data_IF_833119138452
#
_entry.id   IF_833119138452
#
_cell.length_a   1.000
_cell.length_b   1.000
_cell.length_c   1.000
_cell.angle_alpha   90.00
_cell.angle_beta   90.00
_cell.angle_gamma   90.00
#
_symmetry.space_group_name_H-M   'P 1'
#
loop_
_entity.id
_entity.type
_entity.pdbx_description
1 polymer ?
#
# COMPACT_ATOMS: atom_id res chain seq x y z
N UNK A 1 5.28 -5.15 -23.66
CA UNK A 1 3.84 -5.10 -23.62
C UNK A 1 3.09 -6.23 -22.83
N UNK A 2 1.92 -6.20 -21.78
CA UNK A 2 1.73 -6.91 -21.53
C UNK A 2 0.41 -6.44 -21.90
N UNK A 3 -0.85 -6.76 -22.43
CA UNK A 3 -1.93 -6.46 -23.14
C UNK A 3 -2.81 -6.66 -21.40
N UNK A 4 -3.66 -5.56 -21.13
CA UNK A 4 -4.03 -6.11 -20.00
C UNK A 4 -5.72 -5.79 -20.00
N UNK A 5 -5.93 -6.28 -21.63
CA UNK A 5 -7.49 -5.98 -21.71
C UNK A 5 -8.23 -7.55 -21.01
N UNK A 6 -9.18 -6.86 -19.84
CA UNK A 6 -9.94 -7.27 -19.26
C UNK A 6 -11.41 -8.03 -19.88
N UNK A 7 -12.22 -9.10 -19.84
CA UNK A 7 -12.89 -9.13 -19.98
C UNK A 7 -14.70 -8.22 -19.47
N UNK A 8 -14.13 -7.34 -18.92
CA UNK A 8 -15.14 -6.20 -17.98
C UNK A 8 -14.98 -5.04 -18.48
N UNK A 9 -16.04 -4.69 -19.17
CA UNK A 9 -16.40 -3.51 -19.90
C UNK A 9 -15.87 -1.92 -18.78
N UNK A 10 -16.23 -2.71 -17.41
CA UNK A 10 -16.22 -1.11 -16.50
C UNK A 10 -14.92 -1.09 -15.99
N UNK A 11 -13.74 -2.20 -16.35
CA UNK A 11 -12.57 -2.44 -15.93
C UNK A 11 -11.44 -1.77 -17.40
N UNK A 12 -12.17 -2.26 -18.17
CA UNK A 12 -11.38 -1.71 -19.58
C UNK A 12 -11.37 0.09 -19.75
N UNK A 13 -12.89 0.42 -19.47
CA UNK A 13 -12.65 1.94 -19.21
C UNK A 13 -11.72 2.87 -18.69
N UNK A 14 -11.25 2.13 -17.37
CA UNK A 14 -10.24 2.24 -16.41
C UNK A 14 -9.47 2.34 -16.80
N UNK A 15 -8.66 1.19 -17.41
CA UNK A 15 -6.96 0.41 -18.08
C UNK A 15 -6.87 1.65 -19.57
N UNK A 16 -8.18 2.25 -19.87
CA UNK A 16 -8.13 3.04 -20.90
C UNK A 16 -7.10 4.50 -20.86
N UNK A 17 -7.50 4.83 -19.45
CA UNK A 17 -6.91 6.15 -18.96
C UNK A 17 -5.22 6.24 -18.76
N UNK A 18 -4.68 4.44 -18.47
CA UNK A 18 -3.30 4.25 -18.41
C UNK A 18 -2.67 4.55 -19.39
N UNK A 19 -1.52 5.14 -19.59
CA UNK A 19 -0.87 5.65 -20.73
C UNK A 19 0.56 4.19 -20.10
N UNK A 20 1.28 4.09 -19.19
CA UNK A 20 2.14 3.88 -18.18
C UNK A 20 1.80 3.20 -16.70
N UNK A 21 2.40 2.09 -16.68
CA UNK A 21 1.95 1.66 -15.91
C UNK A 21 3.61 1.23 -15.37
N UNK A 22 4.06 1.64 -13.91
CA UNK A 22 5.97 1.40 -13.49
C UNK A 22 5.20 0.04 -12.32
N UNK A 23 5.62 -0.84 -13.01
CA UNK A 23 6.22 -1.80 -12.33
C UNK A 23 7.47 -1.94 -11.39
N UNK A 24 7.14 -3.28 -10.55
CA UNK A 24 8.27 -3.32 -9.44
C UNK A 24 10.00 -3.49 -10.09
N UNK A 25 10.08 -4.25 -11.54
CA UNK A 25 11.41 -4.24 -12.58
C UNK A 25 11.68 -2.65 -12.48
N UNK A 26 10.72 -2.20 -13.35
CA UNK A 26 11.64 -0.88 -13.59
C UNK A 26 11.63 0.43 -12.28
N UNK A 27 11.05 0.02 -11.51
CA UNK A 27 11.27 0.52 -10.08
C UNK A 27 12.98 0.37 -9.44
N UNK A 28 13.18 -0.90 -9.73
CA UNK A 28 14.04 -1.51 -9.11
C UNK A 28 15.45 -1.13 -9.97
N UNK A 29 15.05 -1.00 -11.19
CA UNK A 29 16.44 -0.22 -12.22
C UNK A 29 16.46 1.63 -12.09
N UNK A 30 15.28 2.03 -11.56
CA UNK A 30 15.14 3.39 -11.48
C UNK A 30 16.02 3.43 -9.92
N UNK A 31 16.17 2.24 -9.22
CA UNK A 31 17.25 2.87 -7.88
C UNK A 31 16.11 3.63 -7.06
N UNK A 32 16.09 4.43 -7.38
CA UNK A 32 15.59 5.56 -6.31
C UNK A 32 14.66 6.68 -7.15
N UNK A 33 13.18 7.15 -6.42
CA UNK A 33 12.38 7.70 -6.65
C UNK A 33 11.53 8.82 -5.79
N UNK A 34 11.07 9.84 -5.88
CA UNK A 34 10.57 10.39 -4.90
C UNK A 34 9.35 11.06 -5.61
N UNK A 35 8.37 10.73 -5.23
CA UNK A 35 6.96 11.07 -5.26
C UNK A 35 6.77 12.53 -4.26
N UNK A 36 6.67 13.31 -5.08
CA UNK A 36 6.14 14.58 -4.56
C UNK A 36 4.59 14.74 -4.36
N UNK A 37 3.70 14.87 -3.77
CA UNK A 37 2.18 15.27 -3.62
C UNK A 37 1.68 16.60 -3.87
N UNK A 38 2.79 17.21 -3.76
CA UNK A 38 2.50 18.48 -2.98
C UNK A 38 2.38 19.33 -4.87
N UNK A 39 3.46 19.29 -5.16
CA UNK A 39 3.64 19.43 -6.30
C UNK A 39 3.41 18.90 -7.80
N UNK A 40 3.02 17.23 -7.59
CA UNK A 40 2.68 16.45 -8.50
C UNK A 40 3.61 16.08 -9.44
N UNK A 41 4.86 15.78 -8.95
CA UNK A 41 6.11 15.35 -9.69
C UNK A 41 6.77 14.46 -8.77
N UNK A 42 6.84 13.22 -9.81
CA UNK A 42 7.72 12.26 -9.57
C UNK A 42 9.66 12.67 -10.06
N UNK A 43 10.45 12.45 -9.10
CA UNK A 43 11.71 12.63 -9.32
C UNK A 43 12.37 11.29 -9.46
N UNK A 44 13.19 11.31 -10.28
CA UNK A 44 14.45 10.31 -10.68
C UNK A 44 15.73 10.58 -10.58
N UNK A 45 16.53 10.74 -9.43
CA UNK A 45 18.00 11.27 -9.18
C UNK A 45 19.07 10.57 -10.75
N UNK A 46 19.63 11.13 -11.12
CA UNK A 46 20.71 11.14 -12.42
C UNK A 46 21.03 10.12 -12.18
N UNK A 47 22.14 10.50 -10.79
CA UNK A 47 22.95 9.22 -10.10
C UNK A 47 22.62 8.47 -9.17
N UNK A 48 22.25 7.51 -8.81
CA UNK A 48 21.92 6.58 -7.89
C UNK A 48 22.72 6.64 -6.95
N UNK A 49 21.83 6.88 -5.56
CA UNK A 49 22.45 7.55 -4.42
C UNK A 49 23.64 5.88 -3.48
N UNK A 50 24.43 6.72 -3.11
CA UNK A 50 25.37 5.73 -2.51
C UNK A 50 24.78 4.86 -1.56
N UNK A 51 25.15 3.68 -1.46
CA UNK A 51 25.02 2.83 -0.04
C UNK A 51 24.64 3.63 1.24
N UNK A 52 24.27 3.62 1.94
CA UNK A 52 23.51 4.35 3.19
C UNK A 52 24.15 3.00 4.17
N UNK A 53 24.25 3.24 5.63
CA UNK A 53 23.70 2.57 6.73
C UNK A 53 22.23 2.84 7.38
N UNK A 54 21.23 3.11 6.88
CA UNK A 54 19.83 2.84 7.10
C UNK A 54 19.60 1.75 7.29
N UNK A 55 19.05 1.51 8.34
CA UNK A 55 18.41 -0.06 8.10
C UNK A 55 16.89 0.09 7.43
N UNK A 56 17.17 -1.12 6.74
CA UNK A 56 15.89 -1.70 5.48
C UNK A 56 14.48 -1.26 6.17
N UNK A 57 13.81 -0.68 5.53
CA UNK A 57 11.84 -1.21 6.31
C UNK A 57 11.15 -1.38 5.05
N UNK A 58 11.54 -1.59 3.65
CA UNK A 58 11.07 -2.29 2.56
C UNK A 58 12.14 -3.48 2.27
N UNK A 59 11.22 -4.46 1.48
CA UNK A 59 11.34 -5.98 0.58
C UNK A 59 10.53 -5.84 -0.03
N UNK A 60 10.79 -7.20 -1.19
CA UNK A 60 10.11 -7.18 -1.69
C UNK A 60 9.39 -9.26 -1.37
N UNK A 61 8.37 -9.26 -2.02
CA UNK A 61 7.55 -10.30 -1.82
C UNK A 61 8.21 -11.49 -2.39
N UNK A 62 7.88 -12.79 -2.68
CA UNK A 62 8.32 -13.85 -3.31
C UNK A 62 7.21 -13.78 -4.57
N UNK A 63 6.27 -12.61 -5.11
CA UNK A 63 5.42 -12.27 -6.14
C UNK A 63 5.98 -10.86 -6.49
N UNK A 64 7.27 -10.21 -6.15
CA UNK A 64 7.64 -9.11 -6.29
C UNK A 64 6.73 -8.04 -6.32
N UNK A 65 5.86 -8.00 -5.08
CA UNK A 65 5.27 -7.16 -4.21
C UNK A 65 6.23 -6.37 -3.32
N UNK A 66 5.90 -4.85 -3.64
CA UNK A 66 7.04 -4.04 -2.60
C UNK A 66 6.47 -4.11 -1.39
N UNK A 67 6.70 -4.34 -0.21
CA UNK A 67 6.46 -4.58 1.10
C UNK A 67 7.37 -3.10 1.82
N UNK A 68 6.71 -2.60 2.59
CA UNK A 68 6.75 -1.92 3.65
C UNK A 68 6.18 -1.87 5.16
N UNK A 69 7.34 -2.15 5.86
CA UNK A 69 7.08 -2.18 7.39
C UNK A 69 6.86 -0.62 7.99
N UNK A 70 5.49 -1.00 7.90
CA UNK A 70 4.33 0.55 7.92
C UNK A 70 3.93 0.51 9.81
N UNK A 71 4.21 1.63 10.79
CA UNK A 71 3.90 1.67 11.63
C UNK A 71 2.24 2.12 12.09
N UNK A 72 1.58 0.86 12.46
CA UNK A 72 -0.03 0.53 12.34
C UNK A 72 -0.27 1.26 14.22
N UNK A 73 -1.05 2.26 14.46
CA UNK A 73 -1.06 2.07 16.33
C UNK A 73 0.13 2.32 17.05
N UNK A 74 1.37 2.07 16.30
CA UNK A 74 2.58 2.02 17.69
C UNK A 74 3.14 0.83 17.20
N UNK A 75 2.38 -0.07 16.34
CA UNK A 75 3.26 -1.88 16.00
C UNK A 75 3.66 -1.60 14.42
N UNK A 76 4.86 -2.58 14.54
CA UNK A 76 5.61 -2.79 13.11
C UNK A 76 4.27 -3.66 12.74
N UNK A 77 3.79 -3.58 11.57
CA UNK A 77 3.08 -3.92 10.23
C UNK A 77 3.72 -4.55 9.01
N UNK A 78 3.59 -5.40 8.62
CA UNK A 78 4.34 -5.55 7.22
C UNK A 78 3.39 -5.48 6.10
N UNK A 79 3.14 -4.36 5.00
CA UNK A 79 2.25 -4.08 4.41
C UNK A 79 2.54 -4.11 2.81
N UNK A 80 1.48 -4.44 2.09
CA UNK A 80 1.79 -4.08 0.54
C UNK A 80 1.78 -2.56 0.17
N UNK A 81 2.65 -2.01 -0.75
CA UNK A 81 2.81 -0.64 -0.82
C UNK A 81 1.78 -0.90 -2.23
N UNK A 82 0.73 -0.39 -2.28
CA UNK A 82 -0.13 -0.36 -3.68
C UNK A 82 -0.62 1.11 -3.88
N UNK A 83 -0.03 2.06 -5.28
CA UNK A 83 -0.03 3.02 -5.31
C UNK A 83 -1.50 3.30 -6.26
N UNK A 84 -1.75 1.79 -6.97
CA UNK A 84 -3.00 1.31 -7.40
C UNK A 84 -3.96 0.93 -6.96
N UNK A 85 -4.25 1.21 -5.57
CA UNK A 85 -5.38 1.27 -4.94
C UNK A 85 -5.53 2.38 -4.63
N UNK A 86 -6.60 3.52 -4.86
CA UNK A 86 -7.34 4.52 -4.52
C UNK A 86 -7.91 4.95 -3.64
N UNK A 87 -8.03 3.95 -2.67
CA UNK A 87 -8.29 4.14 -1.35
C UNK A 87 -7.40 4.47 -0.18
N UNK A 88 -7.33 4.43 1.08
CA UNK A 88 -6.44 3.97 2.23
C UNK A 88 -5.66 3.21 2.65
N UNK A 89 -6.31 2.42 2.24
CA UNK A 89 -5.98 0.69 2.06
C UNK A 89 -6.57 -0.28 3.00
N UNK A 90 -6.00 -1.60 3.18
CA UNK A 90 -6.60 -2.11 4.22
C UNK A 90 -5.52 -3.16 5.51
N UNK A 91 -6.50 -3.43 6.08
CA UNK A 91 -5.30 -4.30 7.31
C UNK A 91 -6.50 -5.66 7.45
N UNK A 92 -5.36 -6.84 7.31
CA UNK A 92 -5.87 -8.17 7.21
C UNK A 92 -6.55 -8.67 8.78
N UNK A 93 -7.08 -9.79 8.76
CA UNK A 93 -7.70 -10.62 10.06
C UNK A 93 -6.98 -10.67 11.12
N UNK A 94 -5.43 -10.56 10.60
CA UNK A 94 -4.57 -10.45 12.22
C UNK A 94 -4.70 -9.15 13.20
N UNK A 95 -5.06 -7.91 12.03
CA UNK A 95 -5.32 -6.63 12.63
C UNK A 95 -6.56 -7.12 13.78
N UNK A 96 -7.56 -7.42 12.66
CA UNK A 96 -9.25 -7.60 13.33
C UNK A 96 -9.10 -8.42 14.57
N UNK A 97 -8.40 -9.82 14.46
CA UNK A 97 -8.43 -10.73 15.67
C UNK A 97 -7.54 -10.13 17.24
N UNK A 98 -6.84 -9.01 16.83
CA UNK A 98 -5.55 -8.52 17.69
C UNK A 98 -6.54 -7.01 18.38
N UNK A 99 -7.69 -6.88 17.61
CA UNK A 99 -8.74 -5.52 17.92
C UNK A 99 -9.96 -5.66 18.01
N UNK A 100 -10.43 -6.85 18.32
CA UNK A 100 -11.94 -7.83 17.62
C UNK A 100 -12.52 -6.94 18.66
N UNK A 101 -12.65 -6.79 20.05
CA UNK A 101 -13.55 -6.14 21.16
C UNK A 101 -13.58 -5.09 20.39
N UNK A 102 -13.21 -3.99 20.74
CA UNK A 102 -12.79 -2.71 20.40
C UNK A 102 -13.48 -2.60 18.68
N UNK A 103 -12.76 -3.04 17.72
CA UNK A 103 -13.29 -3.40 16.27
C UNK A 103 -15.35 -3.19 16.20
N UNK A 104 -15.41 -4.62 16.56
CA UNK A 104 -16.99 -5.16 16.62
C UNK A 104 -17.97 -3.85 17.51
N UNK A 105 -17.09 -3.32 18.77
CA UNK A 105 -18.00 -2.55 19.36
C UNK A 105 -18.44 -1.27 19.41
N UNK A 106 -17.32 -0.81 18.44
CA UNK A 106 -17.26 0.55 18.20
C UNK A 106 -16.89 1.01 16.55
N UNK A 107 -17.06 0.04 15.68
CA UNK A 107 -17.15 0.16 14.28
C UNK A 107 -18.27 -0.12 13.43
N UNK A 108 -18.23 0.39 12.17
CA UNK A 108 -19.27 -0.15 11.58
C UNK A 108 -19.18 -1.77 10.44
N UNK A 109 -19.44 -2.88 10.73
CA UNK A 109 -19.75 -3.93 9.71
C UNK A 109 -19.98 -3.35 8.61
N UNK A 110 -19.17 -3.94 7.09
CA UNK A 110 -19.87 -3.59 6.16
C UNK A 110 -19.13 -4.99 5.29
N UNK A 111 -19.39 -4.78 3.73
CA UNK A 111 -18.59 -5.30 2.95
C UNK A 111 -18.30 -4.89 1.33
N UNK A 112 -17.37 -5.41 1.25
CA UNK A 112 -16.37 -4.52 0.17
C UNK A 112 -16.39 -5.22 -0.75
N UNK A 113 -16.09 -4.85 -1.91
CA UNK A 113 -16.07 -5.59 -3.29
C UNK A 113 -14.64 -4.62 -3.70
N UNK A 114 -13.37 -6.10 -3.72
CA UNK A 114 -12.19 -5.72 -4.11
C UNK A 114 -12.05 -6.33 -6.02
N UNK A 115 -11.68 -5.46 -6.79
CA UNK A 115 -11.18 -6.01 -8.11
C UNK A 115 -9.88 -5.72 -8.58
N UNK A 116 -9.57 -6.80 -9.07
CA UNK A 116 -7.91 -6.29 -9.75
C UNK A 116 -8.08 -7.54 -10.84
N UNK A 117 -6.94 -7.55 -11.59
CA UNK A 117 -6.57 -8.45 -12.72
C UNK A 117 -6.92 -10.00 -12.31
N UNK A 118 -6.94 -10.63 -11.13
CA UNK A 118 -7.72 -11.96 -10.71
C UNK A 118 -9.12 -11.64 -10.57
N UNK A 119 -10.16 -10.87 -11.10
CA UNK A 119 -11.66 -10.84 -10.80
C UNK A 119 -11.90 -9.82 -9.81
N UNK A 120 -13.02 -10.11 -9.20
CA UNK A 120 -13.72 -9.45 -8.23
C UNK A 120 -13.67 -10.46 -7.05
N UNK A 121 -13.45 -9.72 -5.77
CA UNK A 121 -13.78 -10.26 -4.60
C UNK A 121 -14.82 -9.33 -3.26
N UNK A 122 -15.21 -9.97 -2.59
CA UNK A 122 -16.33 -9.86 -1.53
C UNK A 122 -15.74 -10.23 -0.12
N UNK A 123 -15.71 -9.45 0.36
CA UNK A 123 -15.32 -10.04 1.87
C UNK A 123 -15.93 -8.89 2.49
N UNK A 124 -16.35 -9.37 4.08
CA UNK A 124 -16.63 -8.59 5.16
C UNK A 124 -15.47 -7.94 5.78
N UNK A 125 -16.08 -6.76 6.56
CA UNK A 125 -15.01 -5.94 6.53
C UNK A 125 -15.67 -4.50 7.94
N UNK A 126 -14.83 -4.05 8.56
CA UNK A 126 -15.42 -2.76 9.26
C UNK A 126 -14.55 -2.01 9.17
N UNK A 127 -15.11 -0.94 8.95
CA UNK A 127 -14.20 0.69 8.82
C UNK A 127 -14.19 1.35 9.96
N UNK A 128 -13.08 1.05 10.09
CA UNK A 128 -12.11 1.88 11.22
C UNK A 128 -11.77 3.18 11.54
N UNK A 129 -12.12 4.23 12.42
CA UNK A 129 -11.43 5.44 12.05
C UNK A 129 -10.46 5.77 12.64
N UNK A 130 -9.88 6.84 11.89
CA UNK A 130 -8.81 7.69 13.36
C UNK A 130 -7.17 6.18 13.63
N UNK A 131 -7.03 5.75 12.47
CA UNK A 131 -5.56 5.18 12.60
C UNK A 131 -4.35 5.74 12.49
N UNK A 132 -3.60 6.06 13.48
CA UNK A 132 -2.24 6.27 12.93
C UNK A 132 -1.54 5.17 12.35
N UNK A 133 -0.74 5.79 11.21
CA UNK A 133 0.45 5.13 10.39
C UNK A 133 1.32 6.01 10.18
N UNK A 134 2.81 5.71 10.18
CA UNK A 134 3.81 5.95 9.62
C UNK A 134 5.05 4.88 9.62
N UNK A 135 5.89 6.15 8.95
CA UNK A 135 7.12 5.46 8.77
C UNK A 135 8.54 6.07 9.55
N UNK A 136 9.69 4.91 10.12
CA UNK A 136 9.55 5.85 10.85
C UNK A 136 9.42 6.72 12.03
N UNK A 137 9.79 8.03 12.45
CA UNK A 137 9.24 9.05 13.21
C UNK A 137 7.97 9.69 12.75
N UNK A 138 7.90 10.07 11.80
CA UNK A 138 7.01 10.34 10.70
C UNK A 138 5.35 9.47 10.36
N UNK A 139 4.53 10.08 11.55
CA UNK A 139 2.88 9.81 11.47
C UNK A 139 1.62 10.45 10.93
N UNK A 140 1.21 9.73 10.16
CA UNK A 140 -0.23 10.51 10.03
C UNK A 140 -1.24 9.72 10.57
N UNK A 141 -2.78 10.83 10.54
CA UNK A 141 -4.13 9.92 11.10
C UNK A 141 -4.72 9.43 10.01
N UNK A 142 -4.56 8.43 9.63
CA UNK A 142 -5.69 7.94 8.49
C UNK A 142 -7.10 8.03 8.41
N UNK A 143 -7.82 9.24 8.38
CA UNK A 143 -9.45 9.12 8.38
C UNK A 143 -10.30 8.06 8.89
N UNK A 144 -9.89 6.99 7.98
CA UNK A 144 -10.83 5.45 7.76
C UNK A 144 -10.02 5.04 7.14
N UNK A 145 -9.47 3.29 7.49
CA UNK A 145 -8.96 2.46 7.35
C UNK A 145 -10.29 0.84 7.21
N UNK A 146 -9.82 0.48 5.94
CA UNK A 146 -10.55 -1.38 5.83
C UNK A 146 -10.15 -2.15 6.86
N UNK A 147 -10.71 -2.84 7.64
CA UNK A 147 -10.26 -4.00 8.33
C UNK A 147 -10.77 -5.17 7.89
N UNK A 148 -10.49 -5.83 7.63
CA UNK A 148 -10.75 -7.35 6.72
C UNK A 148 -11.13 -8.74 8.03
N UNK A 149 -12.47 -8.98 8.28
CA UNK A 149 -12.96 -9.90 9.49
C UNK A 149 -12.19 -11.41 9.04
N UNK A 150 -11.84 -11.57 7.62
CA UNK A 150 -11.35 -13.05 6.93
C UNK A 150 -10.08 -13.11 6.02
N UNK A 151 -9.56 -14.07 6.44
CA UNK A 151 -8.25 -14.19 5.25
C UNK A 151 -8.76 -14.51 3.81
N UNK A 152 -7.91 -13.98 3.08
CA UNK A 152 -8.03 -14.16 1.90
C UNK A 152 -8.03 -15.72 1.56
N UNK A 153 -8.92 -15.82 1.10
CA UNK A 153 -8.53 -18.09 0.41
C UNK A 153 -7.13 -18.14 0.30
N UNK A 154 -6.81 -19.30 0.71
CA UNK A 154 -5.86 -20.49 0.49
C UNK A 154 -4.36 -19.58 -0.01
N UNK A 155 -4.05 -17.99 0.22
CA UNK A 155 -2.29 -17.78 -0.03
C UNK A 155 -1.76 -17.63 1.57
N UNK A 156 -0.42 -17.88 1.40
CA UNK A 156 0.37 -17.76 1.97
C UNK A 156 0.60 -16.33 2.03
N UNK A 157 -0.59 -15.61 2.81
CA UNK A 157 -0.03 -14.03 2.51
C UNK A 157 1.06 -13.69 3.38
N UNK A 158 1.99 -13.10 2.58
CA UNK A 158 3.18 -12.39 3.16
C UNK A 158 3.22 -11.53 3.91
N UNK A 159 1.98 -11.00 4.30
CA UNK A 159 1.90 -9.43 4.59
C UNK A 159 0.65 -9.06 5.11
N UNK A 160 0.44 -8.20 6.00
CA UNK A 160 -0.45 -7.75 7.00
C UNK A 160 -1.80 -6.95 6.12
N UNK A 161 -1.39 -6.33 5.02
CA UNK A 161 -2.73 -5.57 4.73
C UNK A 161 -1.60 -4.74 4.05
N UNK A 162 -3.02 -4.01 3.11
CA UNK A 162 -2.52 -2.97 1.58
C UNK A 162 -2.35 -1.77 2.51
N UNK A 163 -1.51 -1.04 1.47
CA UNK A 163 -1.13 0.49 1.89
C UNK A 163 -1.37 1.24 0.16
N UNK A 164 -2.66 1.88 0.24
CA UNK A 164 -3.31 2.95 -0.50
C UNK A 164 -2.74 4.11 -0.49
N UNK A 165 -2.68 4.28 -2.01
CA UNK A 165 -1.90 5.88 -2.77
C UNK A 165 -2.21 7.05 -1.70
N UNK A 166 -4.18 6.94 -1.04
CA UNK A 166 -4.47 7.96 -0.51
C UNK A 166 -3.54 7.92 1.01
N UNK A 167 -3.37 7.03 1.94
CA UNK A 167 -2.24 6.77 2.78
C UNK A 167 -0.82 7.22 2.72
N UNK A 168 -0.48 7.20 1.36
CA UNK A 168 0.49 8.15 0.95
C UNK A 168 0.11 9.16 1.18
N UNK A 169 -0.62 9.79 0.13
CA UNK A 169 -0.74 11.09 0.00
C UNK A 169 -1.08 12.30 0.98
N UNK A 170 -0.83 11.54 2.19
CA UNK A 170 -1.30 12.06 3.95
C UNK A 170 -0.01 12.88 4.06
N UNK A 171 1.76 12.02 3.44
CA UNK A 171 2.61 12.88 3.67
C UNK A 171 2.95 13.72 2.01
N UNK A 172 3.78 14.79 2.95
CA UNK A 172 3.81 15.91 1.27
C UNK A 172 5.10 14.74 0.05
N UNK A 173 5.52 13.95 1.00
CA UNK A 173 6.57 13.51 -0.24
C UNK A 173 6.75 12.05 0.26
N UNK A 174 7.08 11.12 -0.48
CA UNK A 174 7.33 9.87 -0.40
C UNK A 174 8.04 9.53 -0.85
N UNK A 175 9.73 8.91 -0.74
CA UNK A 175 11.08 8.76 -1.37
C UNK A 175 11.43 7.17 -1.22
N UNK A 176 11.15 6.36 -2.55
CA UNK A 176 11.96 4.85 -2.42
C UNK A 176 12.79 5.02 -2.89
N UNK A 177 13.72 4.25 -1.55
CA UNK A 177 15.33 4.56 -1.76
C UNK A 177 15.52 2.70 -2.52
N UNK A 178 15.43 2.17 -3.41
CA UNK A 178 15.89 0.41 -3.60
C UNK A 178 17.66 0.19 -3.47
N UNK A 179 18.15 1.12 -3.39
CA UNK A 179 19.38 1.13 -3.14
C UNK A 179 20.06 -0.03 -1.54
N UNK A 180 18.90 0.72 -0.77
CA UNK A 180 19.07 0.59 0.63
C UNK A 180 17.93 -0.37 1.05
N UNK A 181 16.67 -0.44 0.09
CA UNK A 181 15.87 -0.97 0.83
C UNK A 181 14.75 0.14 1.76
N UNK A 182 15.15 1.44 1.92
CA UNK A 182 14.73 2.18 2.75
C UNK A 182 13.41 3.43 1.94
N UNK A 183 12.21 3.03 2.39
CA UNK A 183 11.13 4.44 2.45
C UNK A 183 11.48 5.67 3.55
N UNK A 184 11.49 6.80 2.75
CA UNK A 184 11.06 7.69 3.55
C UNK A 184 10.22 8.89 3.27
N UNK A 185 9.78 9.26 4.32
CA UNK A 185 8.35 10.24 4.16
C UNK A 185 8.64 11.43 4.79
N UNK A 186 8.20 12.33 4.11
CA UNK A 186 8.30 14.28 4.62
C UNK A 186 6.75 14.13 4.72
N UNK A 187 6.28 15.25 5.91
CA UNK A 187 5.13 15.91 6.33
C UNK A 187 4.43 17.33 5.59
#
# INVERSE_FOLDING_TARGET
>A
VIDITTNNERADKYVDCFNIIVGSELMLQLKDLTIDFVNHEITVPSVAPKRSQASPNMCFSSHMNLLGTVIVQGNPVLMNMDTGDASYGSLDSGFFESNKEYITTNCKLDTIRTGGIGGVQTSECYHVPNISIGFGKEQVLVPEIVVKTGNSTNAIVEYEGNLGLKSLMLFSKVRFNLVDFVLTTLK
#
